data_IF_845450564045
#
_entry.id   IF_845450564045
#
_cell.length_a   1.000
_cell.length_b   1.000
_cell.length_c   1.000
_cell.angle_alpha   90.00
_cell.angle_beta   90.00
_cell.angle_gamma   90.00
#
_symmetry.space_group_name_H-M   'P 1'
#
loop_
_entity.id
_entity.type
_entity.pdbx_description
1 polymer ?
#
# COMPACT_ATOMS: atom_id res chain seq x y z
N UNK A 1 -4.91 35.56 -40.03
CA UNK A 1 -5.02 35.60 -38.31
C UNK A 1 -6.14 34.24 -38.20
N UNK A 2 -5.54 33.01 -38.10
CA UNK A 2 -6.21 31.85 -37.31
C UNK A 2 -5.60 30.68 -37.27
N UNK A 3 -4.32 30.87 -36.36
CA UNK A 3 -3.69 29.13 -35.79
C UNK A 3 -4.40 27.79 -35.77
N UNK A 4 -4.77 27.14 -36.26
CA UNK A 4 -5.53 25.69 -36.69
C UNK A 4 -4.49 24.77 -35.74
N UNK A 5 -4.85 24.66 -33.88
CA UNK A 5 -3.97 24.31 -32.87
C UNK A 5 -4.46 22.91 -32.65
N UNK A 6 -3.45 22.18 -32.45
CA UNK A 6 -3.53 20.69 -33.04
C UNK A 6 -4.06 19.78 -32.87
N UNK A 7 -5.26 19.14 -33.43
CA UNK A 7 -5.63 17.73 -33.41
C UNK A 7 -4.96 16.95 -33.37
N UNK A 8 -3.98 16.16 -32.46
CA UNK A 8 -3.04 15.36 -32.38
C UNK A 8 -3.95 14.88 -31.48
N UNK A 9 -4.35 13.51 -32.41
CA UNK A 9 -4.93 12.78 -31.31
C UNK A 9 -4.26 11.96 -29.84
N UNK A 10 -5.63 12.40 -29.20
CA UNK A 10 -6.07 11.76 -27.25
C UNK A 10 -5.86 10.43 -28.03
N UNK A 11 -5.13 9.45 -27.85
CA UNK A 11 -5.37 7.49 -28.13
C UNK A 11 -4.77 7.16 -27.27
N UNK A 12 -4.58 8.46 -25.83
CA UNK A 12 -4.72 7.66 -24.44
C UNK A 12 -5.61 9.16 -23.54
N UNK A 13 -5.60 8.15 -21.76
CA UNK A 13 -6.63 9.01 -21.09
C UNK A 13 -5.57 10.73 -21.09
N UNK A 14 -6.55 11.87 -21.01
CA UNK A 14 -5.83 12.93 -20.42
C UNK A 14 -5.31 13.09 -19.11
N UNK A 15 -4.60 14.11 -18.76
CA UNK A 15 -3.81 13.83 -17.75
C UNK A 15 -4.56 13.92 -16.30
N UNK A 16 -6.39 14.58 -16.61
CA UNK A 16 -7.20 15.11 -15.75
C UNK A 16 -7.55 13.05 -15.25
N UNK A 17 -7.86 12.49 -16.58
CA UNK A 17 -8.30 11.17 -16.21
C UNK A 17 -7.09 10.34 -15.69
N UNK A 18 -6.01 10.44 -16.26
CA UNK A 18 -4.86 9.80 -15.25
C UNK A 18 -4.99 9.89 -14.19
N UNK A 19 -5.13 11.83 -13.63
CA UNK A 19 -4.72 11.97 -11.84
C UNK A 19 -6.36 11.40 -11.54
N UNK A 20 -7.37 10.91 -12.02
CA UNK A 20 -8.78 10.37 -11.26
C UNK A 20 -8.37 9.01 -11.17
N UNK A 21 -7.73 8.26 -12.17
CA UNK A 21 -7.38 7.52 -11.91
C UNK A 21 -6.47 6.42 -11.10
N UNK A 22 -5.57 7.56 -10.23
CA UNK A 22 -4.62 7.29 -9.34
C UNK A 22 -5.08 7.63 -8.64
N UNK A 23 -5.90 8.41 -8.09
CA UNK A 23 -6.86 8.71 -7.03
C UNK A 23 -7.49 7.78 -6.46
N UNK A 24 -8.75 7.67 -7.72
CA UNK A 24 -9.33 6.17 -7.43
C UNK A 24 -8.35 4.69 -7.50
N UNK A 25 -7.43 4.31 -7.80
CA UNK A 25 -6.39 3.74 -7.11
C UNK A 25 -5.47 3.12 -6.05
N UNK A 26 -5.87 4.51 -5.50
CA UNK A 26 -5.08 4.83 -4.02
C UNK A 26 -6.08 4.48 -2.84
N UNK A 27 -7.33 5.26 -3.16
CA UNK A 27 -8.68 4.66 -2.70
C UNK A 27 -8.79 3.20 -2.33
N UNK A 28 -8.99 2.23 -3.52
CA UNK A 28 -9.16 1.19 -4.20
C UNK A 28 -8.20 0.39 -2.71
N UNK A 29 -6.72 0.37 -3.42
CA UNK A 29 -5.71 0.49 -2.15
C UNK A 29 -5.66 0.14 -1.12
N UNK A 30 -6.10 1.80 -0.77
CA UNK A 30 -6.45 2.26 0.62
C UNK A 30 -7.55 1.11 1.66
N UNK A 31 -8.69 0.91 0.75
CA UNK A 31 -9.77 -0.55 1.30
C UNK A 31 -9.20 -1.75 1.39
N UNK A 32 -9.09 -1.60 0.29
CA UNK A 32 -8.10 -3.38 0.51
C UNK A 32 -7.49 -3.43 1.46
N UNK A 33 -6.81 -2.25 1.89
CA UNK A 33 -5.46 -2.31 3.10
C UNK A 33 -6.27 -1.77 4.10
N UNK A 34 -7.83 -1.62 4.33
CA UNK A 34 -8.31 -1.48 5.31
C UNK A 34 -9.41 -2.85 5.25
N UNK A 35 -9.80 -3.69 4.21
CA UNK A 35 -10.36 -5.21 4.67
C UNK A 35 -9.60 -5.74 4.86
N UNK A 36 -7.96 -5.86 4.28
CA UNK A 36 -7.31 -6.81 5.36
C UNK A 36 -6.98 -6.14 6.33
N UNK A 37 -7.77 -7.04 7.58
CA UNK A 37 -8.05 -6.80 8.31
C UNK A 37 -6.60 -6.53 9.44
N UNK A 38 -6.72 -5.89 10.57
CA UNK A 38 -5.29 -6.12 11.78
C UNK A 38 -5.26 -7.52 11.56
N UNK A 39 -5.69 -8.28 11.79
CA UNK A 39 -5.50 -9.76 12.08
C UNK A 39 -5.09 -10.51 10.92
N UNK A 40 -5.35 -10.08 10.11
CA UNK A 40 -5.12 -10.80 8.54
C UNK A 40 -3.72 -10.18 8.08
N UNK A 41 -3.44 -8.95 8.39
CA UNK A 41 -1.88 -8.39 8.58
C UNK A 41 -1.34 -8.57 9.40
N UNK A 42 -0.95 -9.02 10.44
CA UNK A 42 -0.35 -9.66 11.82
C UNK A 42 -0.43 -11.07 11.44
N UNK A 43 -0.70 -11.97 10.72
CA UNK A 43 -0.93 -13.26 10.65
C UNK A 43 -0.19 -13.50 9.10
N UNK A 44 -0.31 -12.60 8.74
CA UNK A 44 0.68 -12.47 6.91
C UNK A 44 2.56 -12.06 7.68
N UNK A 45 2.46 -11.23 8.60
CA UNK A 45 3.56 -10.40 9.30
C UNK A 45 4.24 -12.01 10.15
N UNK A 46 3.88 -12.57 10.76
CA UNK A 46 3.95 -13.42 11.76
C UNK A 46 4.70 -14.53 10.82
N UNK A 47 3.63 -15.26 9.46
CA UNK A 47 4.34 -16.21 8.80
C UNK A 47 6.03 -15.33 7.83
N UNK A 48 5.96 -14.49 7.81
CA UNK A 48 6.96 -13.53 7.55
C UNK A 48 8.43 -13.46 8.30
N UNK A 49 8.27 -13.10 9.66
CA UNK A 49 9.25 -13.41 11.07
C UNK A 49 9.50 -15.03 10.63
N UNK A 50 8.67 -15.99 10.88
CA UNK A 50 8.63 -17.48 10.51
C UNK A 50 9.93 -17.36 9.61
N UNK A 51 10.11 -17.65 8.70
CA UNK A 51 10.76 -17.87 7.45
C UNK A 51 11.91 -17.05 7.39
N UNK A 52 12.53 -15.96 8.99
CA UNK A 52 14.00 -15.48 8.69
C UNK A 52 15.08 -16.37 9.17
N UNK A 53 15.60 -16.16 9.71
CA UNK A 53 16.81 -16.32 9.94
C UNK A 53 16.84 -16.17 11.43
N UNK A 54 16.96 -17.29 12.46
CA UNK A 54 16.79 -17.10 14.19
C UNK A 54 17.45 -15.50 14.54
N UNK A 55 18.27 -15.12 14.03
CA UNK A 55 19.06 -14.01 14.65
C UNK A 55 17.90 -12.49 13.98
N UNK A 56 17.66 -12.67 12.90
CA UNK A 56 16.68 -11.57 12.03
C UNK A 56 15.18 -11.64 12.58
N UNK A 57 14.67 -13.07 13.29
CA UNK A 57 13.47 -13.37 13.28
C UNK A 57 13.19 -12.72 14.97
N UNK A 58 14.51 -13.28 15.81
CA UNK A 58 14.05 -12.58 17.58
C UNK A 58 14.44 -11.28 17.10
N UNK A 59 14.83 -10.52 16.64
CA UNK A 59 14.89 -9.10 16.38
C UNK A 59 13.21 -8.49 15.45
N UNK A 60 12.82 -9.11 14.65
CA UNK A 60 11.65 -9.05 14.23
C UNK A 60 10.37 -9.03 15.03
N UNK A 61 10.34 -10.21 15.96
CA UNK A 61 9.85 -10.54 17.32
C UNK A 61 9.69 -9.29 17.91
N UNK A 62 10.65 -8.89 18.48
CA UNK A 62 10.91 -7.77 19.81
C UNK A 62 10.32 -6.54 19.02
N UNK A 63 10.81 -6.21 17.88
CA UNK A 63 10.03 -4.70 17.44
C UNK A 63 8.80 -4.60 17.33
N UNK A 64 7.86 -5.98 16.25
CA UNK A 64 6.77 -6.18 16.36
C UNK A 64 6.37 -5.88 17.91
N UNK A 65 6.23 -6.61 18.87
CA UNK A 65 6.31 -6.32 20.47
C UNK A 65 5.89 -4.57 20.81
N UNK A 66 7.25 -4.55 20.01
CA UNK A 66 7.56 -2.58 21.07
C UNK A 66 6.61 -2.08 20.42
N UNK A 67 6.24 -2.16 18.85
CA UNK A 67 5.03 -1.74 17.53
C UNK A 67 4.02 -1.36 18.41
N UNK A 68 3.42 -2.71 18.83
CA UNK A 68 1.74 -3.17 19.36
C UNK A 68 1.89 -2.59 20.38
N UNK A 69 2.73 -2.55 21.49
CA UNK A 69 2.50 -1.74 22.57
C UNK A 69 2.52 0.08 23.03
N UNK A 70 3.39 0.42 21.72
CA UNK A 70 3.63 1.21 21.50
C UNK A 70 2.85 2.46 20.49
N UNK A 71 2.58 1.77 19.66
CA UNK A 71 0.99 2.37 18.15
C UNK A 71 0.00 0.97 17.97
N UNK A 72 -0.39 0.53 19.26
CA UNK A 72 -1.14 -0.18 18.99
C UNK A 72 -2.81 0.31 17.51
N UNK A 73 -2.62 1.28 16.98
CA UNK A 73 -3.49 1.74 15.69
C UNK A 73 -2.68 1.67 15.07
N UNK A 74 -1.76 1.16 14.57
CA UNK A 74 -0.84 0.82 13.72
C UNK A 74 -1.20 -0.53 13.17
N UNK A 75 -1.51 -0.83 11.65
CA UNK A 75 -2.08 -2.33 10.96
C UNK A 75 -0.89 -2.42 10.41
N UNK A 76 -0.45 -3.98 10.89
CA UNK A 76 0.71 -4.64 10.14
C UNK A 76 0.65 -4.73 8.84
N UNK A 77 1.83 -4.45 7.94
CA UNK A 77 1.88 -4.96 6.47
C UNK A 77 3.43 -5.34 5.95
N UNK A 78 2.97 -6.28 5.30
CA UNK A 78 4.17 -6.99 4.64
C UNK A 78 3.17 -6.06 2.84
N UNK A 79 4.35 -6.12 2.10
CA UNK A 79 4.30 -5.43 0.86
C UNK A 79 4.42 -6.21 0.03
#
# INVERSE_FOLDING_TARGET
>A
MSSKDATDKAEGFTDEEKEAMKERAKELKAEARAKKGKEEGEKDLLAKIAEMPDHDRLMAERLHAIITASAPTLSPKTW
#
